data_IF_897663675580
#
_entry.id   IF_897663675580
#
_cell.length_a   1.000
_cell.length_b   1.000
_cell.length_c   1.000
_cell.angle_alpha   90.00
_cell.angle_beta   90.00
_cell.angle_gamma   90.00
#
_symmetry.space_group_name_H-M   'P 1'
#
loop_
_entity.id
_entity.type
_entity.pdbx_description
1 polymer ?
#
# COMPACT_ATOMS: atom_id res chain seq x y z
N UNK A 1 5.55 -8.63 7.89
CA UNK A 1 6.03 -9.66 7.25
C UNK A 1 5.37 -10.31 6.08
N UNK A 2 4.19 -9.04 5.82
CA UNK A 2 3.15 -9.73 4.74
C UNK A 2 3.97 -8.35 3.60
N UNK A 3 4.56 -7.69 3.99
CA UNK A 3 5.11 -6.68 2.33
C UNK A 3 6.71 -7.63 2.43
N UNK A 4 7.31 -7.75 3.29
CA UNK A 4 8.40 -8.21 3.31
C UNK A 4 8.77 -9.60 2.45
N UNK A 5 7.28 -10.61 2.78
CA UNK A 5 7.25 -11.79 1.93
C UNK A 5 6.79 -11.53 0.79
N UNK A 6 5.77 -10.33 0.18
CA UNK A 6 5.97 -10.56 -0.93
C UNK A 6 6.58 -9.51 -2.01
N UNK A 7 7.44 -8.82 -1.40
CA UNK A 7 8.59 -8.42 -2.34
C UNK A 7 9.54 -9.28 -2.87
N UNK A 8 9.83 -10.80 -1.86
CA UNK A 8 10.48 -11.46 -2.31
C UNK A 8 10.09 -12.03 -3.79
N UNK A 9 9.33 -12.25 -4.04
CA UNK A 9 8.39 -12.66 -5.19
C UNK A 9 8.50 -11.40 -6.44
N UNK A 10 9.83 -12.23 -7.31
CA UNK A 10 10.06 -11.24 -8.19
C UNK A 10 9.29 -10.74 -9.03
N UNK A 11 8.42 -11.52 -9.47
CA UNK A 11 6.78 -10.99 -10.37
C UNK A 11 6.01 -9.86 -9.90
N UNK A 12 6.15 -9.41 -8.55
CA UNK A 12 5.14 -8.76 -8.43
C UNK A 12 5.73 -7.33 -7.80
N UNK A 13 5.25 -6.05 -8.08
CA UNK A 13 5.20 -4.73 -7.34
C UNK A 13 4.93 -4.64 -6.46
N UNK A 14 5.34 -4.92 -5.16
CA UNK A 14 5.07 -3.74 -3.90
C UNK A 14 5.17 -2.73 -3.56
N UNK A 15 4.15 -1.84 -3.24
CA UNK A 15 4.83 -0.55 -2.53
C UNK A 15 3.78 0.10 -1.77
N UNK A 16 4.56 0.38 -0.50
CA UNK A 16 3.63 0.35 0.68
C UNK A 16 4.86 1.85 1.42
N UNK A 17 3.46 2.31 1.90
CA UNK A 17 4.20 3.51 3.07
C UNK A 17 2.89 3.02 4.16
N UNK A 18 4.29 4.24 5.05
CA UNK A 18 3.44 3.43 6.36
C UNK A 18 2.97 5.16 7.17
N UNK A 19 2.17 5.16 7.21
CA UNK A 19 1.80 7.20 8.05
C UNK A 19 2.09 7.59 9.29
N UNK A 20 2.43 6.08 9.79
CA UNK A 20 3.06 6.69 11.06
C UNK A 20 4.57 6.58 11.23
N UNK A 21 5.74 6.27 10.14
CA UNK A 21 7.18 7.17 10.30
C UNK A 21 6.95 8.58 9.71
N UNK A 22 5.89 8.97 9.31
CA UNK A 22 5.80 10.34 8.91
C UNK A 22 5.12 11.39 9.42
N UNK A 23 4.98 11.30 10.66
CA UNK A 23 4.08 12.32 11.83
C UNK A 23 5.33 13.08 12.55
N UNK A 24 5.10 14.81 12.01
CA UNK A 24 5.55 15.31 12.57
C UNK A 24 6.23 15.46 13.94
N UNK A 25 7.66 14.91 14.36
CA UNK A 25 7.69 15.06 15.49
C UNK A 25 7.86 16.72 15.95
N UNK A 26 8.23 16.86 16.47
CA UNK A 26 8.29 18.45 17.28
C UNK A 26 9.47 19.21 16.34
N UNK A 27 10.78 17.93 16.15
CA UNK A 27 12.05 18.83 16.04
C UNK A 27 12.85 18.53 14.68
N UNK A 28 12.43 17.78 13.86
CA UNK A 28 13.10 17.00 13.08
C UNK A 28 12.21 15.84 11.55
N UNK A 29 11.11 16.04 11.75
CA UNK A 29 10.54 14.92 10.39
C UNK A 29 9.79 16.06 9.18
N UNK A 30 10.82 15.45 8.36
CA UNK A 30 10.18 15.66 6.64
C UNK A 30 8.50 16.18 6.41
N UNK A 31 8.33 17.20 6.82
CA UNK A 31 6.70 17.69 6.15
C UNK A 31 6.29 17.16 5.04
N UNK A 32 7.48 16.92 4.12
CA UNK A 32 7.27 16.63 3.04
C UNK A 32 6.41 15.18 2.51
N UNK A 33 7.04 14.26 3.39
CA UNK A 33 6.62 13.21 3.58
C UNK A 33 5.38 12.47 3.94
N UNK A 34 4.48 13.91 4.85
CA UNK A 34 3.09 13.58 5.22
C UNK A 34 2.13 14.05 4.38
N UNK A 35 1.01 13.34 4.44
CA UNK A 35 -0.42 13.56 3.46
C UNK A 35 0.21 12.73 1.99
N UNK A 36 -1.40 13.81 1.82
CA UNK A 36 -1.17 13.17 -0.03
C UNK A 36 -0.09 13.16 -0.40
N UNK A 37 0.75 14.24 -0.78
CA UNK A 37 1.76 14.01 -1.13
C UNK A 37 2.65 13.21 -1.06
N UNK A 38 3.26 13.10 0.32
CA UNK A 38 4.19 12.06 0.67
C UNK A 38 3.59 10.81 0.41
N UNK A 39 2.75 10.09 0.31
CA UNK A 39 2.09 8.94 0.18
C UNK A 39 2.46 8.97 -1.00
N UNK A 40 2.45 9.47 -2.54
CA UNK A 40 2.24 9.22 -3.89
C UNK A 40 3.99 9.70 -4.02
N UNK A 41 4.95 10.36 -3.56
CA UNK A 41 6.19 10.36 -3.26
C UNK A 41 6.54 9.46 -3.39
N UNK A 42 6.47 8.84 -2.19
CA UNK A 42 6.96 7.17 -1.38
C UNK A 42 6.56 6.09 -2.36
N UNK A 43 5.32 6.20 -2.66
CA UNK A 43 5.33 5.20 -3.81
C UNK A 43 5.72 5.42 -4.86
N UNK A 44 5.81 5.98 -5.60
CA UNK A 44 6.50 6.36 -6.80
C UNK A 44 8.23 6.10 -7.31
N UNK A 45 8.81 6.85 -5.64
CA UNK A 45 10.06 6.11 -5.76
C UNK A 45 10.15 4.81 -5.44
N UNK A 46 9.30 4.12 -4.46
CA UNK A 46 9.38 2.08 -4.92
C UNK A 46 8.90 1.98 -6.19
N UNK A 47 7.95 2.49 -7.19
CA UNK A 47 7.63 2.22 -7.97
C UNK A 47 8.99 1.64 -8.64
N UNK A 48 9.63 3.45 -8.96
CA UNK A 48 11.14 3.07 -10.06
C UNK A 48 12.04 2.67 -9.34
N UNK A 49 12.29 2.30 -8.13
CA UNK A 49 13.49 1.40 -7.47
C UNK A 49 13.17 0.03 -8.50
N UNK A 50 11.90 -0.15 -7.78
CA UNK A 50 11.52 -1.42 -8.68
C UNK A 50 11.43 -1.96 -10.40
N UNK A 51 11.34 -0.91 -10.80
CA UNK A 51 11.25 -0.73 -12.74
C UNK A 51 12.66 -1.66 -13.21
N UNK A 52 11.97 -2.57 -13.84
CA UNK A 52 12.78 -3.54 -14.77
C UNK A 52 11.82 -4.06 -15.98
N UNK A 53 11.27 -3.17 -16.54
CA UNK A 53 9.86 -3.47 -17.49
C UNK A 53 10.29 -2.73 -18.94
N UNK A 54 11.68 -2.50 -19.13
CA UNK A 54 12.70 -2.21 -20.15
C UNK A 54 12.29 -0.58 -20.09
N UNK A 55 12.72 0.37 -21.35
CA UNK A 55 13.13 1.63 -21.46
C UNK A 55 11.33 2.19 -21.02
N UNK A 56 11.57 3.44 -20.15
CA UNK A 56 10.61 4.04 -19.62
C UNK A 56 10.39 5.51 -21.05
N UNK A 57 9.80 4.79 -22.00
CA UNK A 57 9.16 5.39 -23.09
C UNK A 57 8.64 7.15 -22.92
N UNK A 58 7.94 6.76 -21.92
CA UNK A 58 6.73 7.92 -21.36
C UNK A 58 7.38 9.00 -20.51
N UNK A 59 9.31 8.21 -19.91
CA UNK A 59 9.89 9.50 -18.93
C UNK A 59 11.03 9.95 -19.70
N UNK A 60 11.48 11.10 -20.08
CA UNK A 60 12.53 11.52 -20.24
C UNK A 60 13.46 11.35 -19.13
N UNK A 61 14.93 11.69 -19.23
CA UNK A 61 16.33 11.13 -18.78
C UNK A 61 15.38 12.53 -17.78
N UNK A 62 15.28 13.71 -18.00
CA UNK A 62 14.89 15.04 -16.86
C UNK A 62 13.69 14.70 -16.26
N UNK A 63 12.49 14.40 -16.17
CA UNK A 63 11.34 13.31 -15.57
C UNK A 63 12.30 12.15 -14.23
N UNK A 64 13.28 11.72 -14.79
CA UNK A 64 13.77 10.76 -13.61
C UNK A 64 14.62 11.16 -12.84
N UNK A 65 15.52 11.92 -12.96
CA UNK A 65 16.72 13.18 -12.02
C UNK A 65 15.72 13.83 -11.55
N UNK A 66 14.10 14.45 -12.10
CA UNK A 66 14.06 15.07 -11.56
C UNK A 66 13.29 14.06 -10.15
N UNK A 67 12.71 13.75 -10.40
CA UNK A 67 12.14 12.28 -9.14
C UNK A 67 13.12 11.98 -8.23
N UNK A 68 14.32 11.48 -8.92
CA UNK A 68 15.50 10.61 -7.85
C UNK A 68 16.11 12.28 -7.33
N UNK A 69 16.62 13.44 -7.92
CA UNK A 69 17.41 14.31 -7.25
C UNK A 69 16.36 15.80 -6.52
N UNK A 70 14.88 15.62 -7.49
CA UNK A 70 14.89 16.96 -7.13
C UNK A 70 13.37 17.06 -6.31
N UNK A 71 13.03 15.74 -5.85
CA UNK A 71 11.71 14.81 -5.61
C UNK A 71 11.11 15.86 -4.17
N UNK A 72 11.75 16.71 -3.57
CA UNK A 72 11.31 17.62 -2.40
C UNK A 72 9.71 18.49 -2.91
N UNK A 73 10.46 19.41 -4.08
CA UNK A 73 9.95 20.32 -4.73
C UNK A 73 8.56 19.91 -6.07
N UNK A 74 8.49 18.79 -6.09
CA UNK A 74 7.65 18.30 -6.94
C UNK A 74 6.37 18.47 -6.48
N UNK A 75 5.82 19.26 -7.04
CA UNK A 75 4.08 19.30 -6.72
C UNK A 75 3.62 18.27 -7.37
N UNK A 76 2.14 17.94 -6.30
CA UNK A 76 1.53 16.47 -6.63
C UNK A 76 0.87 16.38 -7.74
N UNK A 77 0.54 17.83 -8.44
CA UNK A 77 -0.25 16.95 -9.97
C UNK A 77 0.85 16.69 -11.14
N UNK A 78 2.24 16.51 -10.83
CA UNK A 78 3.36 16.01 -11.83
C UNK A 78 3.47 14.67 -11.13
N UNK A 79 3.13 14.50 -9.42
CA UNK A 79 3.63 12.89 -8.90
C UNK A 79 2.72 12.46 -9.37
N UNK A 80 1.50 12.68 -9.69
CA UNK A 80 0.35 12.38 -10.00
C UNK A 80 0.62 11.72 -11.74
N UNK A 81 1.11 12.59 -12.63
CA UNK A 81 1.00 12.10 -13.51
C UNK A 81 1.90 11.04 -13.87
N UNK A 82 2.92 11.51 -13.57
CA UNK A 82 4.53 10.07 -13.34
C UNK A 82 4.05 8.63 -13.14
N UNK A 83 3.11 8.86 -11.85
CA UNK A 83 2.88 7.06 -11.05
C UNK A 83 1.89 6.94 -11.99
N UNK A 84 0.87 7.61 -12.46
CA UNK A 84 -0.31 7.09 -13.42
C UNK A 84 0.38 6.52 -14.58
N UNK A 85 1.24 7.39 -15.37
CA UNK A 85 1.93 6.80 -16.64
C UNK A 85 3.18 5.53 -16.22
N UNK A 86 3.87 5.41 -15.08
CA UNK A 86 4.14 4.24 -14.68
C UNK A 86 3.57 3.13 -14.61
N UNK A 87 2.20 3.39 -14.26
CA UNK A 87 1.15 2.42 -13.46
C UNK A 87 0.80 1.62 -15.15
N UNK A 88 0.57 2.49 -15.48
CA UNK A 88 0.02 2.18 -17.46
C UNK A 88 0.59 1.83 -18.62
N UNK A 89 2.42 2.31 -17.84
CA UNK A 89 3.06 1.38 -18.37
C UNK A 89 3.79 -0.34 -17.95
N UNK A 90 3.29 -0.82 -17.10
CA UNK A 90 3.64 -2.25 -16.41
C UNK A 90 3.25 -3.00 -17.51
N UNK A 91 3.96 -4.00 -17.32
CA UNK A 91 3.51 -5.24 -18.89
C UNK A 91 1.73 -5.79 -18.17
N UNK A 92 0.76 -6.30 -19.15
CA UNK A 92 -0.05 -6.50 -18.70
C UNK A 92 -0.34 -8.20 -17.71
N UNK A 93 -1.32 -7.82 -16.73
CA UNK A 93 -0.87 -8.93 -15.63
C UNK A 93 -0.18 -8.51 -14.53
N UNK A 94 0.65 -8.29 -14.78
CA UNK A 94 1.58 -7.94 -13.58
C UNK A 94 0.92 -7.22 -12.22
N UNK A 95 0.94 -8.13 -11.47
CA UNK A 95 0.52 -7.76 -10.08
C UNK A 95 0.83 -6.75 -9.28
N UNK A 96 0.34 -5.55 -9.03
CA UNK A 96 0.84 -4.47 -8.56
C UNK A 96 -0.02 -4.22 -6.89
N UNK A 97 0.52 -4.61 -6.01
CA UNK A 97 0.10 -3.98 -4.86
C UNK A 97 0.54 -3.10 -4.16
N UNK A 98 -0.75 -2.10 -3.55
CA UNK A 98 -0.48 -1.01 -2.88
C UNK A 98 -0.87 -0.73 -1.51
N UNK A 99 0.05 -0.73 -0.49
CA UNK A 99 -0.34 -0.93 0.78
C UNK A 99 -0.10 0.46 1.84
N UNK A 100 -1.03 1.19 1.98
CA UNK A 100 -1.23 2.13 2.90
C UNK A 100 -1.47 2.00 4.18
N UNK A 101 -0.20 2.47 5.18
CA UNK A 101 -0.60 1.52 6.32
C UNK A 101 -1.12 2.94 7.80
N UNK A 102 -1.97 2.51 8.69
CA UNK A 102 -2.20 3.68 9.17
C UNK A 102 -2.85 4.99 8.87
N UNK A 103 -3.85 4.89 8.20
CA UNK A 103 -3.96 6.22 7.46
C UNK A 103 -4.77 7.33 8.26
N UNK A 104 -5.41 7.00 9.42
CA UNK A 104 -5.62 7.54 10.41
C UNK A 104 -4.33 8.92 10.97
N UNK A 105 -3.19 8.93 11.14
CA UNK A 105 -2.03 9.54 11.23
C UNK A 105 -2.30 11.13 10.25
N UNK A 106 -3.09 10.78 9.02
CA UNK A 106 -3.27 11.48 7.80
C UNK A 106 -4.36 12.62 7.88
N UNK A 107 -5.62 12.02 8.99
CA UNK A 107 -6.96 12.25 9.22
C UNK A 107 -6.82 13.67 10.54
N UNK A 108 -5.88 14.55 10.38
CA UNK A 108 -6.25 15.63 10.63
C UNK A 108 -6.57 17.25 10.17
N UNK A 109 -7.07 18.11 10.20
CA UNK A 109 -7.15 19.36 9.85
C UNK A 109 -6.68 19.24 8.52
N UNK A 110 -5.26 19.60 8.77
CA UNK A 110 -4.22 19.92 7.62
C UNK A 110 -4.16 18.98 7.05
N UNK A 111 -4.30 17.80 6.74
CA UNK A 111 -3.91 17.04 6.14
C UNK A 111 -4.55 16.21 5.50
N UNK A 112 -5.91 15.75 5.99
CA UNK A 112 -6.81 15.45 5.52
C UNK A 112 -7.49 15.32 4.01
N UNK A 113 -7.37 16.71 3.75
CA UNK A 113 -7.97 17.16 2.19
C UNK A 113 -7.37 16.56 1.40
N UNK A 114 -5.83 16.87 1.32
CA UNK A 114 -4.90 16.24 0.48
C UNK A 114 -4.56 14.54 0.04
N UNK A 115 -4.74 13.88 1.64
CA UNK A 115 -4.57 12.56 1.25
C UNK A 115 -6.18 12.15 0.55
N UNK A 116 -7.37 12.50 1.48
CA UNK A 116 -8.44 12.04 0.37
C UNK A 116 -8.34 12.24 -0.98
N UNK A 117 -7.57 13.09 -1.79
CA UNK A 117 -7.53 13.15 -2.78
C UNK A 117 -6.24 12.65 -3.60
N UNK A 118 -5.24 12.16 -2.93
CA UNK A 118 -4.43 11.08 -3.33
C UNK A 118 -4.96 10.03 -3.09
N UNK A 119 -5.70 9.42 -1.98
CA UNK A 119 -6.31 8.10 -2.19
C UNK A 119 -7.51 7.91 -3.42
N UNK A 120 -8.04 8.86 -3.58
CA UNK A 120 -9.54 8.77 -4.90
C UNK A 120 -8.33 8.65 -6.30
N UNK A 121 -7.41 9.24 -6.26
CA UNK A 121 -6.69 9.16 -7.34
C UNK A 121 -5.63 7.77 -7.43
N UNK A 122 -5.37 7.10 -6.43
CA UNK A 122 -5.07 5.76 -6.54
C UNK A 122 -5.84 4.68 -6.68
N UNK A 123 -7.27 5.11 -6.03
CA UNK A 123 -8.57 4.21 -6.28
C UNK A 123 -8.99 4.38 -7.77
N UNK A 124 -8.90 5.33 -8.10
CA UNK A 124 -8.75 5.67 -9.59
C UNK A 124 -8.51 4.55 -10.87
N UNK A 125 -7.73 4.35 -10.84
CA UNK A 125 -6.43 3.54 -11.15
C UNK A 125 -7.46 2.26 -11.57
N UNK A 126 -8.04 1.68 -10.49
CA UNK A 126 -9.09 0.50 -10.66
C UNK A 126 -9.94 0.62 -12.00
N UNK A 127 -10.09 1.90 -12.13
CA UNK A 127 -11.14 1.94 -13.57
C UNK A 127 -10.40 2.51 -14.69
N UNK A 128 -8.78 2.58 -14.40
CA UNK A 128 -8.80 3.42 -15.72
C UNK A 128 -8.38 2.18 -16.88
N UNK A 129 -9.33 2.10 -17.74
CA UNK A 129 -9.06 0.88 -19.27
C UNK A 129 -7.61 0.48 -19.78
N UNK A 130 -6.81 1.96 -19.65
CA UNK A 130 -5.47 1.43 -19.82
C UNK A 130 -4.65 0.88 -19.19
N UNK A 131 -4.59 0.76 -18.11
CA UNK A 131 -4.28 -0.06 -16.76
C UNK A 131 -4.55 -1.17 -17.16
N UNK A 132 -3.32 -2.51 -17.40
CA UNK A 132 -3.68 -3.56 -17.50
C UNK A 132 -2.65 -4.79 -16.82
N UNK A 133 -2.06 -3.78 -15.37
CA UNK A 133 -1.55 -4.42 -14.56
C UNK A 133 -3.17 -4.89 -13.64
N UNK A 134 -2.91 -5.92 -12.51
CA UNK A 134 -3.33 -6.50 -11.37
C UNK A 134 -3.25 -5.91 -10.65
N UNK A 135 -4.18 -4.18 -10.32
CA UNK A 135 -4.08 -3.92 -8.84
C UNK A 135 -4.33 -4.29 -7.87
N UNK A 136 -4.20 -3.92 -6.89
CA UNK A 136 -4.66 -4.50 -5.53
C UNK A 136 -4.60 -3.36 -4.47
N UNK A 137 -5.28 -2.40 -3.87
CA UNK A 137 -5.12 -1.63 -3.48
C UNK A 137 -5.40 -2.00 -1.56
N UNK A 138 -4.93 -1.51 -0.54
CA UNK A 138 -4.96 -1.86 0.54
C UNK A 138 -4.83 -0.53 1.91
N UNK A 139 -5.93 -0.22 2.20
CA UNK A 139 -5.82 0.80 2.75
C UNK A 139 -6.19 0.22 4.87
N UNK A 140 -4.95 0.65 5.40
CA UNK A 140 -5.40 0.32 7.22
C UNK A 140 -5.55 1.61 8.02
N UNK A 141 -6.08 0.83 9.11
CA UNK A 141 -6.36 2.13 9.98
C UNK A 141 -6.11 1.40 11.34
N UNK A 142 -5.65 1.77 12.72
CA UNK A 142 -5.63 1.56 13.65
C UNK A 142 -6.72 1.40 14.52
N UNK A 143 -7.91 2.61 14.10
CA UNK A 143 -9.37 2.67 14.49
C UNK A 143 -10.49 2.81 13.25
N UNK A 144 -11.38 3.26 13.40
CA UNK A 144 -12.47 3.76 12.20
C UNK A 144 -11.96 4.94 11.11
N UNK A 145 -11.57 4.71 10.14
CA UNK A 145 -10.75 5.77 9.26
C UNK A 145 -12.09 6.56 9.30
N UNK A 146 -12.50 7.57 9.76
CA UNK A 146 -13.94 8.96 9.45
C UNK A 146 -13.73 9.04 8.23
N UNK A 147 -12.63 9.99 7.44
CA UNK A 147 -13.20 10.70 6.31
C UNK A 147 -12.44 10.22 4.73
N UNK A 148 -11.42 9.29 5.34
CA UNK A 148 -11.06 8.60 4.04
C UNK A 148 -12.23 7.17 3.67
N UNK A 149 -12.58 6.86 4.80
CA UNK A 149 -13.67 5.79 4.14
C UNK A 149 -14.50 5.50 3.34
N UNK A 150 -14.89 7.17 3.16
CA UNK A 150 -16.08 7.55 1.78
C UNK A 150 -15.20 6.96 0.09
N UNK A 151 -13.99 6.55 0.43
CA UNK A 151 -13.12 6.62 -0.78
C UNK A 151 -13.46 5.09 -1.29
N UNK A 152 -14.13 4.77 -0.76
CA UNK A 152 -14.28 2.67 -0.90
C UNK A 152 -15.71 2.76 -0.51
N UNK A 153 -16.40 1.95 -1.25
CA UNK A 153 -17.47 1.55 -1.59
C UNK A 153 -18.23 0.71 -0.15
N UNK A 154 -18.74 0.63 1.09
CA UNK A 154 -19.06 -0.45 2.25
C UNK A 154 -18.85 -1.87 1.68
N UNK A 155 -18.65 -2.73 0.82
CA UNK A 155 -18.38 -4.12 0.49
C UNK A 155 -16.73 -4.35 0.23
N UNK A 156 -15.96 -3.05 0.26
CA UNK A 156 -14.85 -2.71 0.35
C UNK A 156 -14.40 -2.41 1.58
N UNK A 157 -14.75 -2.20 2.40
CA UNK A 157 -14.57 -2.26 3.91
C UNK A 157 -14.54 -3.18 4.80
N UNK A 158 -13.78 -3.46 5.27
CA UNK A 158 -13.11 -4.81 6.56
C UNK A 158 -13.41 -3.84 7.66
N UNK A 159 -14.13 -4.26 8.81
CA UNK A 159 -13.55 -3.75 10.28
C UNK A 159 -13.40 -4.97 11.37
N UNK A 160 -12.40 -4.86 11.41
CA UNK A 160 -12.01 -5.88 12.66
C UNK A 160 -12.38 -5.50 14.20
N UNK A 161 -13.81 -6.37 14.66
CA UNK A 161 -14.30 -6.25 15.52
C UNK A 161 -13.29 -6.04 16.84
N UNK A 162 -13.26 -5.14 18.08
CA UNK A 162 -12.88 -5.23 18.73
C UNK A 162 -12.45 -6.32 20.02
N UNK A 163 -12.92 -7.32 20.04
CA UNK A 163 -13.64 -8.40 20.09
C UNK A 163 -14.13 -9.07 19.76
N UNK A 164 -13.37 -9.92 18.89
CA UNK A 164 -14.05 -11.12 18.44
C UNK A 164 -14.58 -12.39 18.71
N UNK A 165 -15.98 -11.76 19.40
CA UNK A 165 -16.92 -12.49 20.06
C UNK A 165 -17.31 -13.67 18.79
N UNK A 166 -16.90 -15.05 19.04
CA UNK A 166 -16.55 -16.35 18.01
C UNK A 166 -18.52 -16.41 17.47
N UNK A 167 -19.65 -15.59 17.97
CA UNK A 167 -21.05 -15.85 17.73
C UNK A 167 -21.28 -15.46 16.15
N UNK A 168 -20.58 -14.74 15.69
CA UNK A 168 -20.75 -14.18 13.90
C UNK A 168 -19.72 -14.69 13.15
N UNK A 169 -19.16 -16.21 13.07
CA UNK A 169 -17.84 -16.43 12.19
C UNK A 169 -18.41 -16.15 11.14
N UNK A 170 -17.96 -15.09 10.48
CA UNK A 170 -18.20 -15.11 8.92
C UNK A 170 -17.65 -16.36 7.92
N UNK A 171 -17.70 -16.71 7.08
CA UNK A 171 -17.30 -17.25 5.91
C UNK A 171 -15.75 -17.27 5.96
N UNK A 172 -15.08 -15.99 5.93
CA UNK A 172 -13.59 -15.59 5.85
C UNK A 172 -12.85 -15.57 7.47
N UNK A 173 -13.77 -16.15 8.19
CA UNK A 173 -13.05 -16.48 9.76
C UNK A 173 -13.17 -17.83 9.47
N UNK A 174 -14.21 -18.48 9.45
CA UNK A 174 -13.93 -20.34 9.04
C UNK A 174 -12.64 -20.66 8.28
N UNK A 175 -12.72 -19.78 7.02
CA UNK A 175 -11.54 -20.69 6.05
C UNK A 175 -10.17 -19.83 6.89
N UNK A 176 -9.93 -18.84 7.57
CA UNK A 176 -8.75 -18.77 8.32
C UNK A 176 -8.56 -19.67 9.46
N UNK A 177 -9.52 -19.69 10.28
CA UNK A 177 -9.35 -20.67 10.97
C UNK A 177 -8.91 -22.21 10.11
N UNK A 178 -9.70 -23.03 9.31
CA UNK A 178 -9.43 -23.85 9.14
C UNK A 178 -8.05 -23.89 8.47
N UNK A 179 -7.86 -23.40 7.19
CA UNK A 179 -7.11 -23.08 6.15
C UNK A 179 -5.67 -22.34 7.15
N UNK A 180 -5.52 -21.79 7.94
CA UNK A 180 -4.08 -20.98 8.62
C UNK A 180 -4.22 -21.20 10.06
N UNK A 181 -5.36 -22.04 10.89
CA UNK A 181 -5.00 -22.76 12.19
C UNK A 181 -4.23 -24.30 11.89
N UNK A 182 -4.67 -24.96 10.71
CA UNK A 182 -4.18 -26.05 10.03
C UNK A 182 -2.72 -25.81 10.06
N UNK A 183 -2.06 -24.60 9.47
CA UNK A 183 -0.79 -24.48 9.17
C UNK A 183 -0.07 -24.63 10.13
N UNK A 184 -0.52 -23.75 11.34
CA UNK A 184 0.11 -22.94 12.61
C UNK A 184 0.08 -24.41 13.46
N UNK A 185 -0.66 -24.93 13.96
CA UNK A 185 -1.05 -26.39 13.95
C UNK A 185 0.35 -27.20 13.61
N UNK A 186 0.16 -27.49 12.21
CA UNK A 186 1.47 -28.22 11.64
C UNK A 186 2.91 -27.81 11.97
N UNK A 187 3.00 -26.25 12.09
CA UNK A 187 4.57 -25.80 12.47
C UNK A 187 4.33 -26.13 13.65
N UNK A 188 4.13 -25.98 14.70
CA UNK A 188 3.93 -26.58 15.72
C UNK A 188 4.23 -27.72 16.00
N UNK A 189 3.71 -28.53 15.35
CA UNK A 189 3.98 -30.13 15.30
C UNK A 189 5.48 -30.58 14.72
N UNK A 190 5.93 -29.79 13.77
CA UNK A 190 7.11 -29.81 13.27
C UNK A 190 8.18 -29.28 13.70
N UNK A 191 8.28 -28.44 14.67
CA UNK A 191 8.61 -27.76 16.14
C UNK A 191 9.08 -28.65 17.01
N UNK A 192 8.22 -29.54 17.37
CA UNK A 192 8.15 -30.50 19.07
C UNK A 192 9.12 -31.69 18.07
N UNK A 193 9.21 -32.02 16.92
CA UNK A 193 9.59 -33.52 16.59
C UNK A 193 11.31 -32.75 16.40
N UNK A 194 11.64 -31.78 16.43
CA UNK A 194 12.93 -31.38 16.53
C UNK A 194 14.24 -31.21 17.63
N UNK A 195 12.84 -31.62 18.76
CA UNK A 195 13.83 -31.09 19.80
C UNK A 195 13.53 -32.82 21.07
N UNK A 196 13.30 -33.75 19.99
CA UNK A 196 13.34 -34.94 20.96
C UNK A 196 14.95 -35.37 20.80
N UNK A 197 15.39 -35.60 21.86
CA UNK A 197 16.95 -36.20 21.68
C UNK A 197 16.83 -37.60 21.67
N UNK A 198 17.90 -38.31 20.81
CA UNK A 198 18.07 -39.80 20.17
C UNK A 198 18.70 -40.27 21.72
#
# INVERSE_FOLDING_TARGET
MLVQNLKKIESIVVLSHYCGLYTPSDDDLDEELSGGSGILRDLLVQLMAQWKFGKLTSLDEDDVDLVKNKSASLNLKTLRRIFHNLIVGLPAGTPLFIIIDNINYYETSELRRETKKAIREINQLLSVRKVKALVKIFVTAANRAFEIGDCFQDEDKIVVPAHPSGDKMGFADKRFELDFGTQIANLKRSSQQLDKPK
#
